data_IF_435987708659
#
_entry.id   IF_435987708659
#
_cell.length_a   1.000
_cell.length_b   1.000
_cell.length_c   1.000
_cell.angle_alpha   90.00
_cell.angle_beta   90.00
_cell.angle_gamma   90.00
#
_symmetry.space_group_name_H-M   'P 1'
#
loop_
_entity.id
_entity.type
_entity.pdbx_description
1 polymer ?
#
# COMPACT_ATOMS: atom_id res chain seq x y z
N UNK A 1 -31.50 68.15 10.67
CA UNK A 1 -32.31 67.13 10.25
C UNK A 1 -31.66 66.02 11.04
N UNK A 2 -31.89 65.50 12.26
CA UNK A 2 -32.84 64.64 13.12
C UNK A 2 -32.02 63.55 12.68
N UNK A 3 -31.22 63.40 14.16
CA UNK A 3 -30.86 61.79 13.97
C UNK A 3 -32.19 61.31 15.00
N UNK A 4 -32.56 60.05 13.85
CA UNK A 4 -34.20 58.96 14.77
C UNK A 4 -33.45 57.89 14.94
N UNK A 5 -34.29 57.57 16.71
CA UNK A 5 -33.84 56.47 17.42
C UNK A 5 -35.23 55.92 17.10
N UNK A 6 -34.91 54.33 17.43
CA UNK A 6 -35.77 52.83 18.11
C UNK A 6 -34.80 51.71 18.35
N UNK A 7 -34.58 51.83 19.20
CA UNK A 7 -35.49 50.94 20.48
C UNK A 7 -35.79 49.37 19.96
N UNK A 8 -34.79 48.31 20.44
CA UNK A 8 -35.37 46.90 21.06
C UNK A 8 -35.15 46.73 22.45
N UNK A 9 -35.77 45.85 23.17
CA UNK A 9 -35.83 46.11 24.56
C UNK A 9 -34.80 44.99 25.28
N UNK A 10 -35.02 45.36 26.38
CA UNK A 10 -33.85 44.18 27.45
C UNK A 10 -34.91 43.04 28.06
N UNK A 11 -34.26 42.16 27.88
CA UNK A 11 -34.76 41.05 28.94
C UNK A 11 -33.42 40.48 29.39
N UNK A 12 -33.52 41.08 30.95
CA UNK A 12 -32.31 40.52 32.00
C UNK A 12 -33.03 38.87 32.13
N UNK A 13 -31.95 38.03 32.56
CA UNK A 13 -32.13 37.14 33.49
C UNK A 13 -30.68 36.03 33.18
N UNK A 14 -29.51 36.14 33.93
CA UNK A 14 -29.66 35.54 35.13
C UNK A 14 -29.01 34.47 35.35
N UNK A 15 -27.71 34.18 34.80
CA UNK A 15 -26.56 32.83 35.32
C UNK A 15 -25.94 33.05 36.17
N UNK A 16 -26.07 32.93 37.31
CA UNK A 16 -24.74 32.93 38.26
C UNK A 16 -24.12 32.06 37.82
N UNK A 17 -22.41 31.71 37.71
CA UNK A 17 -21.36 31.51 37.91
C UNK A 17 -21.35 30.28 39.20
N UNK A 18 -21.96 29.22 39.50
CA UNK A 18 -21.47 28.40 40.60
C UNK A 18 -20.73 27.37 39.80
N UNK A 19 -19.59 26.88 40.18
CA UNK A 19 -18.81 25.64 40.12
C UNK A 19 -19.02 24.87 41.09
N UNK A 20 -19.31 23.40 40.78
CA UNK A 20 -19.65 22.52 41.80
C UNK A 20 -18.76 22.44 42.15
N UNK A 21 -18.28 22.96 43.89
CA UNK A 21 -17.16 21.65 44.69
C UNK A 21 -17.22 20.44 45.01
N UNK A 22 -16.01 20.20 43.86
CA UNK A 22 -15.50 18.85 44.58
C UNK A 22 -15.49 18.44 45.89
N UNK A 23 -16.37 17.37 46.06
CA UNK A 23 -16.45 16.80 47.68
C UNK A 23 -14.88 16.20 47.63
N UNK A 24 -14.22 16.25 48.87
CA UNK A 24 -13.33 15.16 49.08
C UNK A 24 -13.94 14.17 49.43
N UNK A 25 -13.89 13.42 48.79
CA UNK A 25 -14.34 11.50 49.19
C UNK A 25 -13.16 11.18 50.38
N UNK A 26 -13.98 11.29 52.36
CA UNK A 26 -13.01 10.96 53.05
C UNK A 26 -12.89 9.16 52.97
N UNK A 27 -11.63 9.35 53.92
CA UNK A 27 -11.56 7.68 54.28
C UNK A 27 -12.41 7.00 54.47
N UNK A 28 -12.43 5.45 53.91
CA UNK A 28 -13.67 4.78 54.84
C UNK A 28 -13.66 4.76 56.13
N UNK A 29 -14.70 4.54 56.65
CA UNK A 29 -14.26 4.27 57.93
C UNK A 29 -14.63 3.18 59.03
N UNK A 30 -14.08 2.80 59.63
CA UNK A 30 -13.61 1.70 60.52
C UNK A 30 -14.34 0.69 59.90
N UNK A 31 -15.80 0.82 60.08
CA UNK A 31 -16.69 -0.51 59.85
C UNK A 31 -17.29 -1.01 58.22
N UNK A 32 -16.52 0.11 57.60
CA UNK A 32 -16.29 -0.08 55.89
C UNK A 32 -15.51 -1.00 55.90
N UNK A 33 -14.22 -1.09 56.19
CA UNK A 33 -12.55 -1.42 56.40
C UNK A 33 -13.28 -3.00 56.68
N UNK A 34 -14.47 -3.33 58.12
CA UNK A 34 -14.13 -4.57 58.36
C UNK A 34 -15.49 -5.33 58.01
N UNK A 35 -15.94 -4.50 57.41
CA UNK A 35 -17.17 -4.83 55.87
C UNK A 35 -16.67 -5.50 54.84
N UNK A 36 -15.33 -5.29 54.32
CA UNK A 36 -14.51 -5.05 53.25
C UNK A 36 -14.01 -6.54 53.36
N UNK A 37 -13.24 -6.47 54.90
CA UNK A 37 -12.44 -7.71 55.50
C UNK A 37 -12.83 -9.11 55.31
N UNK A 38 -14.68 -8.81 55.99
CA UNK A 38 -15.45 -10.11 56.09
C UNK A 38 -15.52 -10.35 54.73
N UNK A 39 -15.61 -9.73 53.82
CA UNK A 39 -16.27 -10.05 52.45
C UNK A 39 -15.41 -10.48 51.68
N UNK A 40 -14.03 -10.38 51.97
CA UNK A 40 -12.58 -11.06 51.51
C UNK A 40 -12.47 -12.51 52.18
N UNK A 41 -12.40 -12.40 52.83
CA UNK A 41 -12.42 -13.67 54.19
C UNK A 41 -13.24 -14.79 53.86
N UNK A 42 -14.78 -14.10 53.25
CA UNK A 42 -15.76 -15.14 52.82
C UNK A 42 -15.43 -15.48 51.34
N UNK A 43 -15.03 -14.50 51.06
CA UNK A 43 -14.76 -14.76 48.88
C UNK A 43 -13.34 -15.95 49.08
N UNK A 44 -12.54 -15.82 49.90
CA UNK A 44 -11.18 -17.21 50.27
C UNK A 44 -11.88 -18.29 50.55
N UNK A 45 -12.46 -18.18 51.32
CA UNK A 45 -13.29 -19.54 51.86
C UNK A 45 -14.24 -20.43 51.20
N UNK A 46 -14.70 -19.54 50.36
CA UNK A 46 -16.05 -20.14 49.21
C UNK A 46 -14.77 -20.56 47.92
N UNK A 47 -13.30 -20.04 47.54
CA UNK A 47 -12.65 -20.31 46.54
C UNK A 47 -11.56 -21.70 47.73
N UNK A 48 -11.93 -21.69 48.45
CA UNK A 48 -11.07 -23.03 49.55
C UNK A 48 -12.19 -24.56 49.40
N UNK A 49 -13.62 -23.66 49.63
CA UNK A 49 -14.51 -24.84 49.38
C UNK A 49 -14.80 -25.48 48.17
N UNK A 50 -14.45 -24.38 46.90
CA UNK A 50 -14.55 -24.82 45.28
C UNK A 50 -13.25 -25.85 44.88
N UNK A 51 -12.05 -25.53 45.65
CA UNK A 51 -11.05 -26.45 45.28
C UNK A 51 -11.07 -27.82 46.27
N UNK A 52 -11.63 -27.96 47.42
CA UNK A 52 -12.16 -28.97 47.97
C UNK A 52 -12.75 -29.63 47.55
N UNK A 53 -13.94 -29.44 46.50
CA UNK A 53 -15.10 -29.85 45.73
C UNK A 53 -14.49 -30.30 44.59
N UNK A 54 -13.50 -29.68 43.85
CA UNK A 54 -12.73 -29.84 42.86
C UNK A 54 -12.15 -31.51 42.87
N UNK A 55 -11.21 -31.54 44.16
CA UNK A 55 -10.34 -32.53 44.42
C UNK A 55 -11.26 -33.93 45.10
N UNK A 56 -12.89 -33.54 45.48
CA UNK A 56 -13.78 -34.40 45.73
C UNK A 56 -14.28 -35.46 44.70
N UNK A 57 -14.37 -34.71 43.14
CA UNK A 57 -14.57 -35.00 41.79
C UNK A 57 -13.38 -35.64 41.47
N UNK A 58 -12.29 -35.80 41.33
CA UNK A 58 -11.76 -36.81 41.08
C UNK A 58 -11.10 -35.82 39.79
N UNK A 59 -11.54 -34.69 39.74
CA UNK A 59 -10.95 -33.75 38.10
C UNK A 59 -9.38 -34.09 38.33
N UNK A 60 -8.59 -34.70 38.42
CA UNK A 60 -6.99 -34.90 38.67
C UNK A 60 -6.57 -34.93 36.95
N UNK A 61 -6.39 -33.91 35.97
CA UNK A 61 -6.01 -34.62 35.36
C UNK A 61 -4.27 -33.67 35.11
N UNK A 62 -3.15 -34.61 36.11
CA UNK A 62 -1.72 -34.41 36.44
C UNK A 62 -1.68 -35.81 36.73
N UNK A 63 -0.90 -36.37 36.06
CA UNK A 63 -0.23 -37.68 36.95
C UNK A 63 -0.77 -38.88 36.47
N UNK A 64 -1.22 -39.42 35.39
CA UNK A 64 -1.02 -41.03 34.88
C UNK A 64 -0.26 -40.87 33.70
N UNK A 65 0.53 -41.95 33.48
CA UNK A 65 1.72 -42.51 33.12
C UNK A 65 1.45 -43.20 31.48
N UNK A 66 0.42 -42.57 30.56
CA UNK A 66 -0.03 -43.14 29.27
C UNK A 66 0.86 -42.70 28.28
N UNK A 67 1.53 -43.51 27.57
CA UNK A 67 2.83 -43.45 26.64
C UNK A 67 1.72 -43.97 25.70
N UNK A 68 1.87 -44.04 24.07
CA UNK A 68 0.71 -44.16 23.64
C UNK A 68 2.03 -44.98 22.59
N UNK A 69 1.38 -46.17 23.04
CA UNK A 69 2.17 -47.15 22.18
C UNK A 69 1.96 -46.82 20.44
N UNK A 70 2.78 -45.92 19.83
CA UNK A 70 3.27 -46.09 18.27
C UNK A 70 3.48 -47.42 17.82
N UNK A 71 2.44 -48.30 17.15
CA UNK A 71 3.24 -49.45 16.31
C UNK A 71 4.15 -49.11 15.54
N UNK A 72 5.18 -48.92 15.72
CA UNK A 72 6.58 -49.77 14.56
C UNK A 72 5.94 -50.92 13.84
N UNK A 73 5.41 -50.15 12.28
CA UNK A 73 5.36 -50.36 11.36
C UNK A 73 6.90 -50.71 10.91
N UNK A 74 7.81 -51.76 10.94
CA UNK A 74 8.87 -52.01 9.97
C UNK A 74 8.21 -52.03 8.97
N UNK A 75 8.36 -51.07 7.70
CA UNK A 75 8.61 -50.99 6.72
C UNK A 75 10.43 -51.34 6.16
N UNK A 76 10.54 -52.32 5.80
CA UNK A 76 11.29 -52.50 4.72
C UNK A 76 11.91 -51.68 3.13
N UNK A 77 13.50 -51.39 4.41
CA UNK A 77 13.97 -50.60 3.81
C UNK A 77 15.10 -50.71 2.43
N UNK A 78 14.15 -51.92 1.99
CA UNK A 78 15.61 -52.10 0.39
C UNK A 78 14.28 -52.58 -1.04
N UNK A 79 13.75 -51.43 -1.26
CA UNK A 79 13.53 -51.63 -2.74
C UNK A 79 13.59 -50.17 -2.84
N UNK A 80 14.19 -50.36 -4.53
CA UNK A 80 14.77 -48.51 -5.04
C UNK A 80 13.11 -47.82 -5.15
N UNK A 81 13.31 -46.79 -5.02
CA UNK A 81 12.08 -45.86 -5.10
C UNK A 81 12.79 -45.04 -6.42
N UNK A 82 12.64 -45.17 -7.70
CA UNK A 82 13.18 -44.23 -8.73
C UNK A 82 11.47 -43.34 -7.98
N UNK A 83 12.22 -42.17 -8.14
CA UNK A 83 11.37 -40.88 -7.73
C UNK A 83 10.98 -40.35 -8.74
N UNK A 84 9.30 -40.75 -9.07
CA UNK A 84 9.11 -38.97 -10.04
C UNK A 84 9.74 -37.97 -9.93
N UNK A 85 10.21 -37.80 -11.26
CA UNK A 85 10.60 -35.78 -10.55
C UNK A 85 9.26 -34.78 -10.43
N UNK A 86 9.21 -34.98 -8.81
CA UNK A 86 8.14 -33.67 -8.69
C UNK A 86 8.58 -32.23 -9.55
N UNK A 87 7.51 -32.14 -10.73
CA UNK A 87 7.00 -30.66 -11.11
C UNK A 87 7.20 -29.60 -9.77
N UNK A 88 7.92 -29.45 -9.26
CA UNK A 88 8.31 -28.11 -8.40
C UNK A 88 9.66 -27.84 -9.74
N UNK A 89 8.65 -26.58 -10.46
CA UNK A 89 9.75 -25.94 -11.01
C UNK A 89 10.95 -24.88 -10.18
N UNK A 90 11.64 -25.67 -9.92
CA UNK A 90 12.83 -24.22 -9.75
C UNK A 90 12.77 -22.96 -10.29
N UNK A 91 12.62 -22.19 -9.76
CA UNK A 91 12.84 -20.46 -10.80
C UNK A 91 14.16 -21.16 -11.48
N UNK A 92 13.49 -20.46 -12.57
CA UNK A 92 15.00 -20.66 -13.23
C UNK A 92 15.61 -19.95 -12.48
N UNK A 93 16.79 -19.83 -12.55
CA UNK A 93 18.10 -19.24 -11.75
C UNK A 93 18.21 -17.86 -12.82
N UNK A 94 18.30 -16.50 -11.73
CA UNK A 94 18.15 -15.30 -12.62
C UNK A 94 19.52 -15.76 -13.68
N UNK A 95 19.64 -15.11 -15.21
CA UNK A 95 20.32 -15.16 -16.16
C UNK A 95 21.28 -13.99 -15.28
N UNK A 96 22.45 -15.20 -14.75
CA UNK A 96 23.85 -14.17 -14.70
C UNK A 96 24.46 -14.02 -15.76
N UNK A 97 24.58 -14.27 -16.74
CA UNK A 97 25.42 -13.66 -18.11
C UNK A 97 24.71 -12.16 -18.76
N UNK A 98 25.77 -11.28 -18.65
CA UNK A 98 25.79 -10.07 -20.14
C UNK A 98 25.43 -10.46 -20.65
N UNK A 99 23.92 -9.96 -21.35
CA UNK A 99 23.63 -10.23 -22.70
C UNK A 99 24.29 -9.58 -23.31
N UNK A 100 24.57 -9.69 -24.98
CA UNK A 100 25.05 -8.78 -25.70
C UNK A 100 24.18 -7.39 -25.91
N UNK A 101 25.00 -6.70 -25.83
CA UNK A 101 23.99 -5.22 -26.31
C UNK A 101 23.61 -4.41 -24.74
N UNK A 102 24.05 -5.42 -23.62
CA UNK A 102 23.60 -4.59 -22.45
C UNK A 102 23.96 -3.00 -21.82
N UNK A 103 25.64 -3.37 -22.24
CA UNK A 103 26.22 -2.14 -22.22
C UNK A 103 26.04 -0.71 -22.92
N UNK A 104 25.28 -0.88 -23.88
CA UNK A 104 24.72 0.11 -25.28
C UNK A 104 23.95 0.83 -24.11
N UNK A 105 23.00 0.53 -22.97
CA UNK A 105 21.83 1.12 -22.82
C UNK A 105 22.13 2.12 -21.56
N UNK A 106 21.53 2.99 -21.27
CA UNK A 106 21.97 3.70 -20.10
C UNK A 106 20.78 3.93 -18.73
N UNK A 107 21.14 4.00 -17.81
CA UNK A 107 20.83 3.92 -16.48
C UNK A 107 19.41 5.22 -16.70
N UNK A 108 18.41 5.05 -16.03
CA UNK A 108 17.28 5.56 -16.13
C UNK A 108 17.16 7.23 -15.08
N UNK A 109 17.29 8.62 -15.78
CA UNK A 109 17.69 9.52 -14.83
C UNK A 109 19.00 9.93 -15.47
N UNK A 110 19.56 9.44 -15.78
CA UNK A 110 21.21 10.12 -16.11
C UNK A 110 21.32 11.20 -17.17
N UNK A 111 20.50 10.98 -17.76
CA UNK A 111 20.07 12.02 -19.30
C UNK A 111 18.78 12.39 -19.39
N UNK A 112 18.21 13.40 -20.30
CA UNK A 112 17.33 14.21 -21.22
C UNK A 112 16.83 12.57 -21.12
N UNK A 113 15.48 12.31 -21.01
CA UNK A 113 14.74 11.36 -21.38
C UNK A 113 14.28 11.46 -22.49
N UNK A 114 14.35 10.34 -23.61
CA UNK A 114 13.60 10.58 -24.67
C UNK A 114 12.70 9.39 -25.09
N UNK A 115 11.73 10.20 -25.84
CA UNK A 115 10.78 9.06 -26.44
C UNK A 115 11.07 7.43 -26.76
N UNK A 116 10.56 6.72 -26.47
CA UNK A 116 11.11 5.23 -27.41
C UNK A 116 12.33 5.16 -27.14
N UNK A 117 13.29 5.78 -26.14
CA UNK A 117 14.52 5.10 -25.85
C UNK A 117 14.43 4.11 -24.51
N UNK A 118 15.10 2.18 -24.61
CA UNK A 118 15.10 1.44 -23.35
C UNK A 118 15.96 2.05 -22.25
N UNK A 119 15.94 2.06 -20.96
CA UNK A 119 16.67 2.19 -20.32
C UNK A 119 16.80 1.51 -18.74
N UNK A 120 18.06 1.25 -18.24
CA UNK A 120 17.64 0.50 -17.08
C UNK A 120 17.22 1.33 -15.86
N UNK A 121 17.01 0.51 -14.71
CA UNK A 121 16.60 1.21 -13.69
C UNK A 121 18.09 0.76 -12.76
N UNK A 122 19.02 1.83 -12.43
CA UNK A 122 19.85 1.50 -11.48
C UNK A 122 20.10 0.39 -10.60
N UNK A 123 20.97 -0.19 -10.30
CA UNK A 123 20.53 -1.20 -9.29
C UNK A 123 21.27 -1.29 -7.87
N UNK A 124 21.86 0.15 -7.32
CA UNK A 124 22.75 0.55 -6.57
C UNK A 124 22.12 0.33 -5.16
N UNK A 125 22.74 0.43 -4.30
CA UNK A 125 21.83 0.02 -2.70
C UNK A 125 21.26 1.00 -2.27
N UNK A 126 20.91 2.11 -2.83
CA UNK A 126 19.94 3.45 -2.56
C UNK A 126 19.30 3.27 -3.66
N UNK A 127 18.77 2.41 -4.64
CA UNK A 127 17.64 2.50 -5.12
C UNK A 127 16.59 2.08 -4.81
N UNK A 128 15.21 2.80 -5.78
CA UNK A 128 13.85 2.83 -4.86
C UNK A 128 13.04 1.12 -4.93
N UNK A 129 13.92 0.23 -6.04
CA UNK A 129 13.60 -0.74 -6.36
C UNK A 129 13.98 -2.14 -5.12
N UNK A 130 15.05 -2.39 -5.01
CA UNK A 130 15.51 -3.07 -3.95
C UNK A 130 15.07 -2.44 -2.34
N UNK A 131 14.43 -1.35 -2.35
CA UNK A 131 13.93 -0.95 -0.69
C UNK A 131 12.74 -0.76 -0.90
N UNK A 132 11.80 -0.58 -1.70
CA UNK A 132 10.10 -0.29 -2.05
C UNK A 132 9.96 -1.62 -2.38
N UNK A 133 10.40 -2.64 -2.89
CA UNK A 133 9.92 -3.29 -4.16
C UNK A 133 9.33 -2.80 -5.20
N UNK A 134 8.99 -3.85 -5.93
CA UNK A 134 7.81 -4.05 -6.85
C UNK A 134 6.74 -4.66 -7.26
N UNK A 135 5.66 -3.90 -7.84
CA UNK A 135 4.42 -4.77 -8.00
C UNK A 135 4.74 -6.11 -8.84
N UNK A 136 3.49 -7.13 -8.68
CA UNK A 136 3.82 -8.37 -9.31
C UNK A 136 3.99 -8.18 -10.73
N UNK A 137 3.32 -7.09 -11.30
CA UNK A 137 3.14 -7.56 -12.82
C UNK A 137 4.71 -7.23 -13.53
N UNK A 138 5.08 -6.03 -12.88
CA UNK A 138 6.59 -5.82 -13.02
C UNK A 138 7.75 -6.41 -12.51
N UNK A 139 7.70 -7.41 -11.40
CA UNK A 139 8.33 -7.97 -11.29
C UNK A 139 8.60 -9.28 -12.22
N UNK A 140 7.28 -10.33 -12.71
CA UNK A 140 7.78 -10.80 -13.48
C UNK A 140 8.07 -10.68 -15.12
N UNK A 141 7.83 -9.23 -15.86
CA UNK A 141 8.51 -8.60 -16.80
C UNK A 141 9.92 -8.30 -16.19
N UNK A 142 10.73 -8.00 -15.35
CA UNK A 142 11.73 -7.88 -14.99
C UNK A 142 12.94 -9.51 -14.49
N UNK A 143 11.87 -10.40 -14.60
CA UNK A 143 12.42 -11.51 -14.16
C UNK A 143 12.93 -11.77 -15.74
N UNK A 144 12.02 -11.71 -16.70
CA UNK A 144 11.95 -12.43 -18.10
C UNK A 144 13.30 -11.38 -19.16
N UNK A 145 13.22 -9.76 -18.46
CA UNK A 145 14.00 -9.36 -19.05
C UNK A 145 15.28 -9.75 -18.56
N UNK A 146 15.67 -10.91 -17.30
CA UNK A 146 16.54 -10.68 -16.43
C UNK A 146 17.64 -9.36 -15.34
N UNK A 147 17.07 -8.09 -15.54
CA UNK A 147 17.37 -7.10 -15.34
C UNK A 147 16.00 -6.23 -15.02
N UNK A 148 16.28 -4.80 -14.42
CA UNK A 148 15.07 -3.62 -13.94
C UNK A 148 15.41 -3.29 -15.42
N UNK A 149 14.34 -3.19 -16.83
CA UNK A 149 14.39 -2.18 -18.04
C UNK A 149 13.09 -1.78 -17.80
N UNK A 150 13.17 -0.46 -18.55
CA UNK A 150 11.77 -0.12 -19.16
C UNK A 150 11.92 0.99 -19.99
N UNK A 151 10.90 1.30 -20.83
CA UNK A 151 10.88 2.51 -21.93
C UNK A 151 10.60 3.84 -21.65
N UNK A 152 11.12 4.57 -21.94
CA UNK A 152 10.56 6.34 -21.83
C UNK A 152 9.95 6.33 -22.62
N UNK A 153 8.40 6.95 -22.15
CA UNK A 153 7.32 6.92 -22.91
C UNK A 153 6.58 8.47 -22.89
N UNK A 154 5.82 8.99 -23.69
CA UNK A 154 5.31 9.94 -23.38
C UNK A 154 4.73 10.60 -22.13
N UNK A 155 4.12 9.54 -21.21
CA UNK A 155 3.15 9.34 -20.27
C UNK A 155 4.42 9.57 -19.37
N UNK A 156 6.23 9.54 -19.38
CA UNK A 156 7.07 9.39 -18.49
C UNK A 156 7.45 10.99 -18.58
N UNK A 157 7.58 11.26 -19.31
CA UNK A 157 7.62 12.75 -19.59
C UNK A 157 6.99 14.05 -18.99
N UNK A 158 5.28 13.56 -19.20
CA UNK A 158 4.45 14.06 -18.98
C UNK A 158 4.19 13.75 -16.74
N UNK A 159 5.12 13.21 -16.53
CA UNK A 159 5.00 12.96 -15.22
C UNK A 159 6.10 13.42 -14.60
N UNK A 160 7.07 13.27 -15.10
CA UNK A 160 8.51 14.08 -14.81
C UNK A 160 8.40 15.43 -14.67
N UNK A 161 7.74 16.21 -15.72
CA UNK A 161 7.91 17.36 -15.79
C UNK A 161 6.48 18.12 -14.79
N UNK A 162 5.49 17.05 -14.55
CA UNK A 162 4.69 17.43 -13.51
C UNK A 162 5.52 17.37 -12.23
N UNK A 163 6.34 16.36 -12.04
CA UNK A 163 7.08 16.59 -10.40
C UNK A 163 7.76 17.58 -10.14
N UNK A 164 8.50 17.98 -11.76
CA UNK A 164 9.30 19.29 -11.63
C UNK A 164 8.70 20.31 -10.82
N UNK A 165 7.10 20.16 -11.71
CA UNK A 165 6.42 21.90 -11.75
C UNK A 165 5.98 22.10 -9.88
N UNK A 166 6.05 20.49 -9.25
CA UNK A 166 5.18 20.86 -7.53
C UNK A 166 6.64 21.69 -7.18
N UNK A 167 7.85 21.12 -7.54
CA UNK A 167 9.12 21.28 -6.72
C UNK A 167 9.34 22.84 -6.95
N UNK A 168 9.69 23.24 -8.26
CA UNK A 168 9.16 24.74 -8.41
C UNK A 168 8.56 25.83 -8.11
N UNK A 169 7.03 25.08 -8.35
CA UNK A 169 5.49 26.09 -8.15
C UNK A 169 5.42 26.05 -6.33
N UNK A 170 6.03 25.17 -5.79
CA UNK A 170 5.52 24.81 -4.37
C UNK A 170 4.30 24.87 -4.04
N UNK A 171 3.16 24.32 -4.69
CA UNK A 171 2.08 24.23 -4.77
C UNK A 171 1.46 23.33 -3.63
N UNK A 172 0.19 23.96 -3.02
CA UNK A 172 -0.52 23.32 -2.23
C UNK A 172 -0.31 21.60 -2.78
N UNK A 173 -0.30 20.35 -2.15
CA UNK A 173 -0.70 18.92 -2.52
C UNK A 173 -0.74 18.66 -3.67
N UNK A 174 -1.09 18.25 -4.32
CA UNK A 174 -1.81 17.76 -5.75
C UNK A 174 -1.99 15.98 -5.28
N UNK A 175 -3.29 15.57 -5.68
CA UNK A 175 -3.18 14.53 -5.49
C UNK A 175 -3.75 13.94 -6.96
N UNK A 176 -3.16 13.13 -7.73
CA UNK A 176 -3.60 12.14 -8.72
C UNK A 176 -3.68 11.18 -8.73
N UNK A 177 -4.37 10.84 -9.78
CA UNK A 177 -4.38 9.30 -9.84
C UNK A 177 -4.78 8.43 -11.50
N UNK A 178 -3.20 7.54 -11.72
CA UNK A 178 -3.07 7.39 -13.25
C UNK A 178 -4.09 6.48 -13.55
N UNK A 179 -4.43 7.25 -14.58
CA UNK A 179 -5.98 6.34 -15.49
C UNK A 179 -5.48 5.81 -16.52
N UNK A 180 -5.91 4.92 -17.23
CA UNK A 180 -5.75 3.95 -18.67
C UNK A 180 -6.57 2.60 -18.53
N UNK A 181 -6.30 2.22 -19.70
CA UNK A 181 -6.86 0.88 -19.94
C UNK A 181 -6.19 -0.08 -19.49
N UNK A 182 -6.49 -1.78 -19.55
CA UNK A 182 -5.73 -2.30 -18.24
C UNK A 182 -4.53 -3.09 -19.45
N UNK A 183 -3.12 -3.07 -19.04
CA UNK A 183 -2.20 -3.55 -19.41
C UNK A 183 -1.79 -2.13 -19.94
N UNK A 184 -2.27 -0.61 -19.89
CA UNK A 184 -1.76 0.26 -20.20
C UNK A 184 -0.21 0.84 -19.65
N UNK A 185 0.50 0.09 -18.80
CA UNK A 185 2.04 0.68 -17.81
C UNK A 185 1.63 1.25 -17.09
N UNK A 186 0.57 1.42 -16.61
CA UNK A 186 0.03 2.29 -15.69
C UNK A 186 1.11 2.33 -14.00
N UNK A 187 1.58 1.14 -13.88
CA UNK A 187 2.47 0.51 -12.64
C UNK A 187 3.81 0.92 -13.10
N UNK A 188 4.18 0.88 -14.30
CA UNK A 188 5.08 1.17 -14.86
C UNK A 188 5.44 3.15 -14.93
N UNK A 189 4.60 3.24 -15.23
CA UNK A 189 4.88 5.09 -14.83
C UNK A 189 5.01 5.45 -13.73
N UNK A 190 3.91 4.77 -12.83
CA UNK A 190 4.19 5.10 -11.30
C UNK A 190 5.88 4.88 -10.31
N UNK A 191 5.99 4.13 -10.98
CA UNK A 191 7.87 3.65 -10.69
C UNK A 191 8.70 4.57 -11.31
N UNK A 192 8.50 4.51 -12.62
CA UNK A 192 9.56 5.90 -13.07
C UNK A 192 9.22 7.12 -12.09
N UNK A 193 7.78 7.50 -11.59
CA UNK A 193 7.91 8.38 -10.80
C UNK A 193 8.36 8.44 -9.81
N UNK A 194 8.07 7.40 -8.94
CA UNK A 194 9.16 6.80 -7.46
C UNK A 194 10.50 7.06 -8.04
N UNK A 195 11.19 6.24 -8.72
CA UNK A 195 12.21 6.64 -9.19
C UNK A 195 13.06 7.99 -9.36
N UNK A 196 11.82 9.10 -10.20
CA UNK A 196 12.73 10.34 -10.20
C UNK A 196 12.60 10.76 -9.23
N UNK A 197 11.62 10.86 -8.48
CA UNK A 197 11.32 11.29 -7.36
C UNK A 197 12.91 11.15 -5.96
N UNK A 198 13.12 10.12 -6.09
CA UNK A 198 14.02 9.82 -4.97
C UNK A 198 15.56 10.17 -5.97
N UNK A 199 16.06 10.66 -6.93
CA UNK A 199 16.97 11.23 -7.71
C UNK A 199 17.15 12.42 -7.50
N UNK A 200 15.76 13.41 -7.11
CA UNK A 200 15.27 14.65 -6.93
C UNK A 200 15.70 15.11 -5.52
N UNK A 201 16.05 14.18 -4.40
CA UNK A 201 16.22 14.20 -3.41
C UNK A 201 14.83 14.03 -2.56
N UNK A 202 13.31 13.71 -3.32
CA UNK A 202 12.15 13.79 -2.27
C UNK A 202 12.58 12.69 -1.51
N UNK A 203 11.27 13.02 -0.33
CA UNK A 203 11.06 11.93 0.57
C UNK A 203 9.95 11.13 -0.13
N UNK A 204 10.02 9.65 -0.31
CA UNK A 204 9.40 8.69 -0.98
C UNK A 204 8.64 8.10 -0.13
N UNK A 205 7.50 7.80 0.03
CA UNK A 205 6.53 6.38 0.39
C UNK A 205 5.99 5.86 -0.87
N UNK A 206 6.31 4.66 -0.80
CA UNK A 206 6.06 3.63 -2.25
C UNK A 206 5.49 2.87 -1.38
N UNK A 207 4.05 1.92 -1.91
CA UNK A 207 2.97 1.02 -1.55
C UNK A 207 3.42 0.26 -3.06
N UNK A 208 3.76 -0.65 -3.43
CA UNK A 208 3.85 -1.47 -4.59
C UNK A 208 2.67 -2.34 -4.76
N UNK A 209 2.06 -2.56 -3.67
CA UNK A 209 0.41 -3.15 -3.71
C UNK A 209 -0.60 -3.21 -2.69
N UNK A 210 -1.11 -2.32 -3.09
CA UNK A 210 -2.27 -1.75 -2.03
C UNK A 210 -2.94 -3.35 -1.69
N UNK A 211 -3.27 -4.15 -2.41
CA UNK A 211 -3.70 -5.48 -2.55
C UNK A 211 -3.71 -6.18 -1.18
N UNK A 212 -2.25 -6.00 -0.63
CA UNK A 212 -1.79 -7.16 0.59
C UNK A 212 -2.31 -6.57 1.53
N UNK A 213 -2.32 -4.93 2.10
CA UNK A 213 -2.72 -4.31 2.92
C UNK A 213 -4.35 -5.01 3.18
N UNK A 214 -5.37 -4.87 1.94
CA UNK A 214 -6.29 -5.46 2.19
C UNK A 214 -6.82 -7.03 2.39
N UNK A 215 -5.69 -7.51 1.64
CA UNK A 215 -5.95 -9.20 1.70
C UNK A 215 -5.65 -9.49 2.84
N UNK A 216 -6.30 -10.43 3.52
CA UNK A 216 -5.87 -11.30 4.70
C UNK A 216 -4.72 -12.02 4.69
N UNK A 217 -3.75 -11.33 4.72
CA UNK A 217 -1.95 -11.84 4.62
C UNK A 217 -1.55 -11.51 5.60
N UNK A 218 -1.55 -10.58 7.03
CA UNK A 218 -0.61 -9.84 8.04
C UNK A 218 -2.24 -9.89 9.25
N UNK A 219 -1.36 -10.34 10.31
CA UNK A 219 -2.03 -10.12 11.89
C UNK A 219 -2.41 -8.99 11.91
N UNK A 220 -3.77 -8.52 12.83
CA UNK A 220 -4.53 -7.38 12.49
C UNK A 220 -4.74 -7.25 14.51
N UNK A 221 -5.24 -6.41 14.65
CA UNK A 221 -5.47 -5.84 16.13
C UNK A 221 -6.86 -4.87 16.18
N UNK A 222 -7.67 -5.46 16.59
CA UNK A 222 -8.77 -4.01 16.92
C UNK A 222 -8.52 -2.99 18.08
N UNK A 223 -8.05 -1.86 17.85
CA UNK A 223 -7.72 -0.53 18.81
C UNK A 223 -9.25 -0.12 19.07
N UNK A 224 -9.75 -0.08 20.40
CA UNK A 224 -10.28 0.47 21.08
C UNK A 224 -10.39 2.01 20.94
N UNK A 225 -9.44 3.20 21.14
CA UNK A 225 -9.00 4.54 20.88
C UNK A 225 -9.32 4.78 19.25
N UNK A 226 -8.55 4.50 18.51
CA UNK A 226 -9.11 4.93 16.96
C UNK A 226 -10.07 4.08 16.19
N UNK A 227 -10.58 3.30 17.20
CA UNK A 227 -11.70 2.30 16.48
C UNK A 227 -11.26 1.78 14.96
N UNK A 228 -10.26 1.94 15.04
CA UNK A 228 -9.23 0.80 13.42
C UNK A 228 -8.94 -0.55 13.77
N UNK A 229 -8.95 -1.29 12.90
CA UNK A 229 -8.20 -2.61 12.91
C UNK A 229 -6.63 -2.05 12.67
N UNK A 230 -5.61 -2.35 13.88
CA UNK A 230 -4.27 -2.16 13.48
C UNK A 230 -3.56 -2.94 12.69
N UNK A 231 -2.93 -2.76 11.91
CA UNK A 231 -2.01 -4.22 10.95
C UNK A 231 -0.40 -3.78 11.39
N UNK A 232 0.11 -4.53 12.14
CA UNK A 232 1.53 -4.40 13.11
C UNK A 232 2.38 -4.86 11.97
N UNK A 233 2.79 -5.98 11.46
CA UNK A 233 3.36 -6.20 10.28
C UNK A 233 3.90 -5.38 9.23
N UNK A 234 2.14 -4.75 8.16
CA UNK A 234 2.05 -3.92 7.28
C UNK A 234 2.33 -3.03 7.48
N UNK A 235 2.41 -2.21 8.87
CA UNK A 235 3.07 -0.63 9.38
C UNK A 235 4.58 -1.09 9.26
N UNK A 236 5.04 -1.93 10.33
CA UNK A 236 6.39 -2.18 10.51
C UNK A 236 7.35 -2.25 8.82
N UNK A 237 6.97 -3.05 8.02
CA UNK A 237 7.44 -2.98 7.05
C UNK A 237 7.37 -2.06 6.01
N UNK A 238 5.86 -0.89 6.04
CA UNK A 238 6.05 0.57 5.27
C UNK A 238 7.00 0.92 5.88
N UNK A 239 7.13 1.16 7.41
CA UNK A 239 8.10 1.87 7.79
C UNK A 239 9.63 1.78 7.99
N UNK A 240 10.17 0.49 7.63
CA UNK A 240 11.86 0.27 7.19
C UNK A 240 11.92 0.68 6.25
N UNK A 241 11.02 0.15 5.38
CA UNK A 241 11.22 0.85 3.49
C UNK A 241 11.37 2.46 4.05
N UNK A 242 10.58 2.87 4.24
CA UNK A 242 10.40 4.30 4.55
C UNK A 242 12.13 4.95 5.15
N UNK A 243 12.60 4.13 6.38
CA UNK A 243 13.89 4.74 6.95
C UNK A 243 15.03 4.08 6.05
N UNK A 244 14.98 3.57 5.11
CA UNK A 244 15.87 2.12 4.33
C UNK A 244 16.06 3.35 3.15
N UNK A 245 14.96 3.53 2.66
CA UNK A 245 15.21 4.62 1.17
C UNK A 245 15.07 5.94 1.08
N UNK A 246 14.86 6.65 2.47
CA UNK A 246 15.14 8.13 2.60
C UNK A 246 16.64 8.58 3.13
N UNK A 247 17.48 8.93 2.28
CA UNK A 247 18.88 9.15 3.75
C UNK A 247 18.38 10.74 4.18
N UNK A 248 17.51 11.79 3.90
CA UNK A 248 17.39 12.85 4.27
C UNK A 248 16.17 13.05 4.92
N UNK A 249 15.68 11.88 5.84
CA UNK A 249 14.58 11.85 6.75
C UNK A 249 15.41 12.14 7.90
N UNK A 250 16.38 11.34 8.20
CA UNK A 250 17.34 11.86 9.58
C UNK A 250 17.03 13.68 9.84
N UNK A 251 17.01 14.10 8.50
CA UNK A 251 17.15 15.79 8.76
C UNK A 251 16.12 16.20 8.55
N UNK A 252 15.20 16.05 8.18
CA UNK A 252 13.59 16.59 8.22
C UNK A 252 12.91 16.33 9.00
N UNK A 253 13.02 15.29 9.73
CA UNK A 253 12.04 14.80 10.85
C UNK A 253 12.45 15.39 12.37
N UNK A 254 11.95 15.45 13.42
CA UNK A 254 12.20 15.80 14.34
C UNK A 254 12.97 14.39 15.31
N UNK A 255 14.06 14.63 15.77
CA UNK A 255 14.89 13.51 16.44
C UNK A 255 13.88 12.71 17.02
N UNK A 256 12.90 13.13 17.50
CA UNK A 256 11.64 12.10 18.67
C UNK A 256 10.87 11.38 17.77
N UNK A 257 10.29 12.01 16.42
CA UNK A 257 9.68 11.24 15.98
C UNK A 257 10.43 9.87 15.28
N UNK A 258 11.27 10.33 14.77
CA UNK A 258 12.98 9.47 14.16
C UNK A 258 13.02 8.18 15.05
N UNK A 259 13.15 8.08 16.15
CA UNK A 259 13.10 7.52 17.31
C UNK A 259 12.14 6.37 17.44
N UNK A 260 11.01 7.27 17.12
CA UNK A 260 9.42 6.74 17.64
C UNK A 260 10.11 5.42 15.88
N UNK A 261 10.27 6.22 14.80
CA UNK A 261 10.26 5.27 14.20
C UNK A 261 10.85 4.25 14.16
N UNK A 262 12.16 4.27 14.58
CA UNK A 262 13.41 3.17 14.98
C UNK A 262 12.75 2.35 15.67
N UNK A 263 11.95 3.03 17.10
CA UNK A 263 11.14 2.00 17.88
C UNK A 263 10.08 0.98 17.40
N UNK A 264 9.09 1.75 16.20
CA UNK A 264 8.19 1.03 15.87
C UNK A 264 8.85 -0.19 14.63
N UNK A 265 10.04 -0.06 14.13
CA UNK A 265 11.12 -0.84 13.55
C UNK A 265 11.33 -2.34 14.33
N UNK A 266 12.05 -2.01 15.36
CA UNK A 266 12.38 -3.06 16.55
C UNK A 266 10.87 -3.93 17.48
N UNK A 267 9.88 -2.84 17.70
CA UNK A 267 8.83 -3.35 18.30
C UNK A 267 7.52 -3.29 17.29
N UNK A 268 6.96 -4.45 16.65
CA UNK A 268 6.14 -4.73 15.40
C UNK A 268 3.91 -3.83 16.02
N UNK A 269 4.32 -4.45 17.39
CA UNK A 269 2.95 -3.92 18.27
C UNK A 269 2.76 -2.28 17.92
N UNK A 270 3.71 -1.46 18.03
CA UNK A 270 3.45 0.10 18.11
C UNK A 270 3.85 0.36 16.92
N UNK A 271 4.10 -0.34 15.64
CA UNK A 271 4.66 0.20 14.21
C UNK A 271 3.31 0.86 13.99
N UNK A 272 2.19 0.78 14.04
CA UNK A 272 0.73 1.51 13.68
C UNK A 272 0.99 2.76 13.68
N UNK A 273 1.26 2.86 15.27
CA UNK A 273 1.46 4.25 15.87
C UNK A 273 2.32 4.97 15.14
N UNK A 274 3.22 4.30 15.42
CA UNK A 274 5.09 5.07 14.62
C UNK A 274 4.47 5.69 13.25
N UNK A 275 3.86 4.41 12.47
CA UNK A 275 3.91 5.14 11.24
C UNK A 275 2.79 6.32 10.99
N UNK A 276 1.86 6.49 11.46
CA UNK A 276 0.82 7.24 11.87
C UNK A 276 1.50 8.61 12.45
N UNK A 277 2.16 8.97 13.03
CA UNK A 277 3.23 9.84 13.67
C UNK A 277 4.21 10.46 12.81
N UNK A 278 5.13 9.45 11.67
CA UNK A 278 5.74 9.75 11.21
C UNK A 278 4.77 10.52 9.83
N UNK A 279 4.16 9.78 9.10
CA UNK A 279 3.58 10.48 7.77
C UNK A 279 2.69 11.86 8.43
N UNK A 280 2.47 11.70 10.02
CA UNK A 280 1.62 13.58 10.09
C UNK A 280 2.54 14.34 10.23
N UNK A 281 3.91 13.76 10.73
CA UNK A 281 5.19 14.87 10.53
C UNK A 281 5.36 14.99 9.66
N UNK A 282 5.78 14.56 8.65
CA UNK A 282 6.19 14.43 7.42
C UNK A 282 5.14 15.31 6.46
N UNK A 283 3.61 15.58 6.98
CA UNK A 283 2.45 16.35 6.22
C UNK A 283 2.94 17.52 6.55
N UNK A 284 3.39 18.10 7.96
CA UNK A 284 3.15 18.87 8.29
C UNK A 284 4.49 20.26 7.61
N UNK A 285 5.57 19.10 7.71
CA UNK A 285 6.89 19.45 6.73
C UNK A 285 6.89 20.39 5.57
N UNK A 286 7.59 21.34 5.52
CA UNK A 286 7.68 22.24 4.32
C UNK A 286 8.78 22.38 3.50
N UNK A 287 10.23 21.68 4.39
CA UNK A 287 11.61 22.29 3.63
C UNK A 287 11.97 21.02 2.82
N UNK A 288 11.26 19.81 2.72
CA UNK A 288 11.42 18.20 1.35
C UNK A 288 9.95 18.09 0.99
N UNK A 289 9.84 18.56 -0.68
CA UNK A 289 8.73 17.63 -0.86
C UNK A 289 8.42 15.99 -0.75
N UNK A 290 7.13 15.73 -0.20
CA UNK A 290 6.73 14.43 -0.15
C UNK A 290 6.38 13.98 -1.13
N UNK A 291 6.86 12.31 -1.58
CA UNK A 291 5.69 11.55 -2.72
C UNK A 291 5.21 10.72 -1.90
N UNK A 292 3.75 10.16 -1.77
CA UNK A 292 3.20 8.83 -1.67
C UNK A 292 2.24 8.67 -2.99
N UNK A 293 3.47 7.08 -3.21
CA UNK A 293 2.85 6.60 -4.00
C UNK A 293 2.68 5.50 -3.98
N UNK A 294 1.08 5.33 -4.25
CA UNK A 294 0.03 3.94 -4.01
C UNK A 294 -0.13 2.98 -5.44
N UNK A 295 0.56 1.79 -5.60
CA UNK A 295 -0.42 1.19 -6.89
C UNK A 295 -1.16 0.03 -6.57
N UNK A 296 -2.37 -0.19 -7.32
CA UNK A 296 -3.04 -1.00 -6.86
C UNK A 296 -4.05 -0.23 -6.08
N UNK A 297 -4.22 1.27 -5.77
CA UNK A 297 -5.36 1.95 -4.98
C UNK A 297 -6.75 1.73 -4.80
N UNK A 298 -7.56 0.73 -6.04
CA UNK A 298 -8.60 0.90 -6.34
C UNK A 298 -8.93 -0.23 -4.64
N UNK A 299 -8.02 -1.01 -4.31
CA UNK A 299 -8.24 -2.05 -3.42
C UNK A 299 -8.42 -1.19 -2.20
N UNK A 300 -7.91 -0.33 -1.63
CA UNK A 300 -8.37 0.97 -0.68
C UNK A 300 -9.33 1.06 -0.52
N UNK A 301 -10.20 1.15 -1.76
CA UNK A 301 -11.45 1.77 -2.18
C UNK A 301 -12.73 0.32 -1.75
N UNK A 302 -12.44 -0.96 -1.35
CA UNK A 302 -13.35 -2.03 -1.65
C UNK A 302 -13.50 -2.20 -0.07
N UNK A 303 -14.36 -3.83 0.14
CA UNK A 303 -14.80 -4.48 1.09
C UNK A 303 -13.00 -5.67 1.50
N UNK A 304 -12.46 -5.08 2.44
CA UNK A 304 -11.46 -5.89 2.72
C UNK A 304 -11.64 -7.58 3.33
N UNK A 305 -11.07 -8.53 2.86
CA UNK A 305 -11.26 -10.06 3.45
C UNK A 305 -10.63 -10.51 4.89
N UNK A 306 -10.64 -9.12 5.44
CA UNK A 306 -10.39 -9.30 7.13
C UNK A 306 -12.12 -9.72 8.01
N UNK A 307 -11.90 -10.36 8.76
CA UNK A 307 -13.26 -10.35 9.50
C UNK A 307 -13.15 -9.77 10.90
N UNK A 308 -14.52 -9.44 11.05
CA UNK A 308 -14.84 -8.91 12.71
C UNK A 308 -14.87 -10.49 13.71
N UNK A 309 -15.00 -9.87 14.76
CA UNK A 309 -15.80 -11.30 15.66
C UNK A 309 -17.20 -12.14 15.10
N UNK A 310 -17.83 -11.25 14.43
CA UNK A 310 -19.32 -11.82 13.68
C UNK A 310 -19.35 -12.19 12.65
N UNK A 311 -17.71 -12.94 11.77
CA UNK A 311 -17.10 -12.82 10.76
C UNK A 311 -18.08 -12.46 9.36
N UNK A 312 -18.21 -10.92 9.68
CA UNK A 312 -18.62 -10.04 8.51
C UNK A 312 -16.79 -9.46 7.58
N UNK A 313 -16.77 -9.09 6.69
CA UNK A 313 -15.87 -8.38 6.40
C UNK A 313 -16.31 -6.96 6.71
N UNK A 314 -14.79 -6.78 7.04
CA UNK A 314 -14.20 -5.49 7.49
C UNK A 314 -13.85 -4.94 5.99
N UNK A 315 -14.74 -3.11 5.85
CA UNK A 315 -14.60 -2.06 4.94
C UNK A 315 -12.99 -2.09 5.39
N UNK A 316 -12.15 -1.87 3.80
CA UNK A 316 -10.86 -1.39 4.14
C UNK A 316 -10.46 -0.29 4.75
N UNK A 317 -11.12 1.02 4.94
CA UNK A 317 -11.37 2.09 5.44
C UNK A 317 -11.24 2.09 7.25
N UNK A 318 -11.34 1.02 7.98
CA UNK A 318 -11.68 0.89 8.98
C UNK A 318 -10.25 0.07 9.32
N UNK A 319 -8.96 -0.37 8.27
CA UNK A 319 -8.32 -0.90 8.85
C UNK A 319 -7.46 0.15 8.67
N UNK A 320 -6.27 0.41 9.65
CA UNK A 320 -5.42 1.05 10.20
C UNK A 320 -4.54 2.36 8.81
N UNK A 321 -3.64 1.05 8.09
CA UNK A 321 -3.13 1.06 7.10
C UNK A 321 -3.72 2.38 5.95
N UNK A 322 -4.45 1.18 5.43
CA UNK A 322 -5.68 1.89 4.29
C UNK A 322 -5.97 3.09 4.57
N UNK A 323 -6.73 2.71 6.22
CA UNK A 323 -6.97 4.04 6.28
C UNK A 323 -6.36 5.59 6.52
N UNK A 324 -5.18 5.41 6.92
CA UNK A 324 -4.03 6.07 6.92
C UNK A 324 -3.72 6.98 4.97
N UNK A 325 -3.81 5.90 4.08
CA UNK A 325 -3.51 6.11 2.68
C UNK A 325 -4.74 6.65 2.46
N UNK A 326 -6.09 6.34 2.58
CA UNK A 326 -7.26 7.09 1.87
C UNK A 326 -7.39 8.53 2.91
N UNK A 327 -6.96 8.83 3.82
CA UNK A 327 -6.94 10.63 4.50
C UNK A 327 -5.93 11.38 3.66
N UNK A 328 -5.04 10.86 3.17
CA UNK A 328 -3.65 11.77 2.57
C UNK A 328 -4.42 11.66 1.09
N UNK A 329 -4.95 10.59 0.51
CA UNK A 329 -6.03 10.64 -0.77
C UNK A 329 -6.55 11.96 -1.08
N UNK A 330 -7.24 12.05 0.33
CA UNK A 330 -8.66 12.71 0.38
C UNK A 330 -8.43 13.88 0.87
N UNK A 331 -6.99 14.31 0.89
CA UNK A 331 -6.68 15.49 1.93
C UNK A 331 -7.07 15.54 2.99
N UNK A 332 -7.98 14.97 3.93
CA UNK A 332 -8.12 15.07 4.85
C UNK A 332 -6.65 15.56 5.97
N UNK A 333 -6.04 14.57 5.65
CA UNK A 333 -4.77 14.73 6.33
C UNK A 333 -3.58 15.62 4.99
N UNK A 334 -3.63 16.66 5.34
CA UNK A 334 -2.76 17.24 3.81
C UNK A 334 -1.19 17.49 3.81
N UNK A 335 -0.55 17.68 2.83
CA UNK A 335 0.59 17.72 2.90
C UNK A 335 0.75 19.13 2.27
N UNK A 336 1.65 19.81 3.28
CA UNK A 336 2.16 21.11 3.11
C UNK A 336 3.00 21.03 2.20
N UNK A 337 3.75 20.20 1.26
CA UNK A 337 4.80 20.09 -0.08
C UNK A 337 4.52 18.38 -0.57
N UNK A 338 4.35 18.20 -1.58
CA UNK A 338 4.31 16.87 -2.32
C UNK A 338 3.24 16.65 -3.10
N UNK A 339 2.70 15.62 -2.99
CA UNK A 339 1.63 15.01 -4.29
C UNK A 339 1.65 13.71 -3.59
N UNK A 340 0.18 13.15 -3.58
CA UNK A 340 -0.08 11.57 -3.39
C UNK A 340 -0.51 11.26 -5.47
N UNK A 341 0.23 9.89 -5.20
CA UNK A 341 0.09 9.42 -6.60
C UNK A 341 -0.37 7.95 -6.37
N UNK A 342 -1.75 7.75 -6.98
CA UNK A 342 -2.05 6.80 -7.23
C UNK A 342 -2.54 5.79 -8.52
N UNK A 343 -2.10 4.70 -8.17
CA UNK A 343 -2.11 3.83 -9.63
C UNK A 343 -3.51 2.74 -9.54
N UNK A 344 -4.17 2.90 -10.68
CA UNK A 344 -5.43 1.79 -10.10
C UNK A 344 -4.99 0.57 -11.26
N UNK A 345 -5.68 -0.51 -10.69
CA UNK A 345 -5.61 -1.53 -11.93
C UNK A 345 -7.74 -2.35 -11.93
N UNK A 346 -7.47 -2.56 -13.29
CA UNK A 346 -8.47 -3.99 -13.50
C UNK A 346 -8.61 -5.03 -13.66
N UNK A 347 -7.33 -5.46 -13.40
CA UNK A 347 -6.72 -6.83 -12.91
C UNK A 347 -7.97 -7.88 -12.52
N UNK A 348 -7.69 -7.19 -11.58
CA UNK A 348 -8.60 -7.96 -10.39
C UNK A 348 -9.80 -7.54 -9.92
N UNK A 349 -10.42 -8.60 -10.82
CA UNK A 349 -12.10 -8.52 -10.34
C UNK A 349 -12.75 -8.98 -9.20
N UNK A 350 -12.06 -9.56 -7.89
CA UNK A 350 -12.14 -9.40 -6.71
C UNK A 350 -12.15 -7.55 -5.80
N UNK A 351 -11.62 -6.87 -6.83
CA UNK A 351 -11.36 -5.49 -6.32
C UNK A 351 -12.14 -4.95 -7.34
N UNK A 352 -13.09 -4.42 -7.94
CA UNK A 352 -13.35 -3.64 -8.80
C UNK A 352 -13.41 -2.31 -8.48
N UNK A 353 -12.90 -0.96 -9.60
CA UNK A 353 -13.08 0.02 -9.17
C UNK A 353 -13.85 0.68 -9.26
N UNK A 354 -14.44 1.17 -7.85
CA UNK A 354 -15.65 1.46 -7.40
C UNK A 354 -15.91 2.82 -8.69
N UNK A 355 -17.77 3.18 -8.70
CA UNK A 355 -17.83 3.93 -9.55
C UNK A 355 -17.48 5.66 -8.92
N UNK A 356 -17.48 5.94 -7.66
CA UNK A 356 -17.01 7.47 -7.28
C UNK A 356 -15.68 7.51 -7.02
N UNK A 357 -14.78 6.41 -7.41
CA UNK A 357 -13.54 6.54 -7.81
C UNK A 357 -13.32 7.15 -9.12
N UNK A 358 -14.12 6.22 -10.14
CA UNK A 358 -13.81 6.60 -11.77
C UNK A 358 -14.40 7.88 -11.62
N UNK A 359 -15.78 8.22 -11.45
CA UNK A 359 -16.43 9.74 -11.53
C UNK A 359 -15.38 10.84 -11.30
N UNK A 360 -14.70 10.82 -9.90
CA UNK A 360 -13.38 11.34 -9.53
C UNK A 360 -12.52 11.58 -10.10
N UNK A 361 -11.73 10.54 -10.49
CA UNK A 361 -10.89 10.46 -11.51
C UNK A 361 -10.88 10.70 -13.10
N UNK A 362 -12.35 11.13 -13.35
CA UNK A 362 -12.45 11.24 -14.83
C UNK A 362 -12.04 10.20 -15.61
N UNK A 363 -12.20 8.90 -14.95
CA UNK A 363 -11.53 7.74 -16.13
C UNK A 363 -13.10 7.19 -17.20
N UNK A 364 -12.22 6.85 -17.42
CA UNK A 364 -13.59 5.95 -18.78
C UNK A 364 -14.39 4.96 -18.05
N UNK A 365 -15.82 5.21 -18.38
CA UNK A 365 -16.03 4.03 -18.06
C UNK A 365 -16.29 3.13 -19.02
N UNK A 366 -16.41 1.57 -18.90
CA UNK A 366 -16.66 0.93 -20.12
C UNK A 366 -18.24 1.08 -19.83
N UNK A 367 -19.06 1.58 -18.89
CA UNK A 367 -20.57 1.20 -19.29
C UNK A 367 -20.67 2.72 -18.88
N UNK A 368 -21.80 3.70 -19.58
CA UNK A 368 -22.21 5.13 -18.81
C UNK A 368 -23.22 4.87 -17.52
N UNK A 369 -22.59 5.38 -16.69
CA UNK A 369 -22.83 5.57 -15.03
C UNK A 369 -24.49 5.52 -14.96
N UNK A 370 -25.60 4.89 -14.30
CA UNK A 370 -26.55 4.98 -14.31
C UNK A 370 -26.79 5.87 -13.16
N UNK A 371 -28.05 6.37 -12.95
CA UNK A 371 -28.75 7.00 -11.67
C UNK A 371 -28.26 6.02 -10.12
N UNK A 372 -29.35 4.85 -10.80
CA UNK A 372 -29.09 3.46 -10.35
C UNK A 372 -27.63 2.83 -9.51
N UNK A 373 -26.98 3.13 -9.66
CA UNK A 373 -25.32 2.32 -9.35
C UNK A 373 -25.02 2.98 -8.36
N UNK A 374 -24.60 1.96 -7.67
CA UNK A 374 -24.58 2.12 -6.22
C UNK A 374 -22.97 2.89 -5.87
N UNK A 375 -23.20 4.45 -4.77
CA UNK A 375 -22.54 5.69 -5.15
C UNK A 375 -22.13 5.02 -3.39
N UNK A 376 -21.59 4.40 -2.57
CA UNK A 376 -21.69 4.52 -0.99
C UNK A 376 -21.08 5.75 -0.70
N UNK A 377 -21.82 6.63 0.96
CA UNK A 377 -21.37 7.46 1.33
C UNK A 377 -19.80 7.49 1.42
N UNK A 378 -19.91 6.62 2.19
CA UNK A 378 -18.67 5.96 3.25
C UNK A 378 -17.69 5.82 2.34
N UNK A 379 -17.41 6.01 0.95
CA UNK A 379 -15.98 5.79 0.07
C UNK A 379 -16.11 7.24 -0.50
N UNK A 380 -17.35 7.87 -0.38
CA UNK A 380 -17.68 9.37 -1.06
C UNK A 380 -17.04 10.51 0.00
N UNK A 381 -16.82 10.01 1.02
CA UNK A 381 -16.12 11.02 1.87
C UNK A 381 -14.77 10.99 2.24
N UNK A 382 -14.36 9.56 1.85
CA UNK A 382 -12.47 9.84 1.18
C UNK A 382 -11.83 10.06 -0.10
N UNK A 383 -13.00 10.72 -0.99
CA UNK A 383 -12.70 11.30 -2.42
C UNK A 383 -12.06 12.59 -2.37
N UNK A 384 -11.32 13.29 -2.51
CA UNK A 384 -10.99 14.68 -2.46
C UNK A 384 -11.77 15.37 -3.56
N UNK A 385 -12.33 16.50 -3.50
CA UNK A 385 -13.17 17.53 -4.19
C UNK A 385 -11.60 17.58 -5.60
N UNK A 386 -10.48 17.66 -5.02
CA UNK A 386 -9.11 18.33 -5.64
C UNK A 386 -8.87 17.24 -6.82
N UNK A 387 -9.16 15.87 -6.21
CA UNK A 387 -8.79 14.42 -6.53
C UNK A 387 -8.94 14.57 -8.19
N UNK A 388 -7.63 14.55 -9.09
CA UNK A 388 -7.59 14.87 -10.36
C UNK A 388 -7.01 13.45 -11.20
N UNK A 389 -7.72 13.06 -12.02
CA UNK A 389 -6.84 12.08 -13.39
C UNK A 389 -5.56 12.29 -14.12
N UNK A 390 -4.77 11.44 -13.63
CA UNK A 390 -3.53 11.84 -14.73
C UNK A 390 -3.77 10.90 -16.10
N UNK A 391 -4.69 11.14 -16.62
CA UNK A 391 -5.05 10.17 -18.08
C UNK A 391 -3.20 10.13 -18.97
N UNK A 392 -2.91 9.07 -18.89
CA UNK A 392 -2.47 8.50 -19.93
C UNK A 392 -2.01 8.82 -21.29
N UNK A 393 -1.18 9.17 -21.92
CA UNK A 393 -1.29 9.98 -22.78
C UNK A 393 -1.98 9.19 -23.86
N UNK A 394 -2.82 9.27 -25.13
CA UNK A 394 -3.68 8.38 -25.63
C UNK A 394 -4.08 7.33 -24.99
N UNK A 395 -4.95 7.54 -24.04
CA UNK A 395 -5.13 6.41 -23.16
C UNK A 395 -4.13 4.90 -22.49
N UNK A 396 -2.81 5.29 -22.29
CA UNK A 396 -2.02 4.75 -22.72
C UNK A 396 -1.79 3.36 -23.94
N UNK A 397 -1.97 3.93 -25.08
CA UNK A 397 -1.69 3.64 -26.23
C UNK A 397 -0.43 3.48 -26.42
N UNK A 398 0.58 2.54 -27.41
CA UNK A 398 1.55 3.09 -28.12
C UNK A 398 2.05 3.73 -28.78
N UNK A 399 3.01 4.52 -28.97
CA UNK A 399 3.32 5.19 -30.12
C UNK A 399 4.72 4.95 -31.01
N UNK A 400 4.41 4.35 -32.10
CA UNK A 400 5.47 3.77 -32.73
C UNK A 400 6.89 4.00 -32.67
N UNK A 401 7.31 4.62 -32.17
CA UNK A 401 8.61 5.18 -31.58
C UNK A 401 8.68 4.30 -30.20
N UNK A 402 7.76 4.23 -29.38
CA UNK A 402 8.02 3.63 -28.60
C UNK A 402 7.75 1.73 -28.48
N UNK A 403 7.00 1.64 -29.00
CA UNK A 403 6.65 0.52 -30.07
C UNK A 403 8.08 -0.10 -30.57
N UNK A 404 8.84 0.76 -31.46
CA UNK A 404 10.31 0.20 -31.47
C UNK A 404 11.26 0.07 -30.38
N UNK A 405 10.95 1.07 -29.87
CA UNK A 405 11.91 0.88 -28.36
C UNK A 405 11.58 -0.06 -27.25
N UNK A 406 10.36 -0.54 -27.10
CA UNK A 406 10.03 -2.06 -26.81
C UNK A 406 10.55 -3.10 -27.30
N UNK A 407 10.20 -3.05 -28.42
CA UNK A 407 10.77 -4.14 -29.10
C UNK A 407 12.58 -4.21 -29.24
N UNK A 408 12.73 -3.72 -29.21
CA UNK A 408 14.43 -3.11 -29.31
C UNK A 408 14.75 -3.84 -27.70
N UNK A 409 14.27 -3.26 -27.18
CA UNK A 409 14.38 -3.98 -24.87
C UNK A 409 14.19 -5.53 -25.38
N UNK A 410 13.22 -6.08 -25.89
CA UNK A 410 12.65 -7.33 -25.71
C UNK A 410 13.91 -8.48 -26.38
N UNK A 411 14.55 -7.55 -27.51
CA UNK A 411 15.26 -8.09 -29.00
C UNK A 411 16.83 -8.01 -27.92
N UNK A 412 17.32 -7.00 -27.12
CA UNK A 412 18.30 -7.24 -26.21
C UNK A 412 18.14 -8.60 -25.12
N UNK A 413 16.87 -8.70 -24.58
CA UNK A 413 16.81 -9.78 -23.62
C UNK A 413 16.96 -11.17 -24.31
N UNK A 414 17.00 -11.04 -25.47
CA UNK A 414 17.08 -12.51 -26.74
C UNK A 414 15.73 -13.32 -26.35
N UNK A 415 15.40 -12.63 -25.79
CA UNK A 415 13.27 -12.94 -25.41
C UNK A 415 12.90 -12.73 -26.72
N UNK A 416 12.87 -12.42 -27.88
CA UNK A 416 12.52 -12.38 -29.68
C UNK A 416 13.62 -13.09 -30.46
N UNK A 417 12.98 -14.28 -31.25
CA UNK A 417 14.51 -14.57 -32.00
C UNK A 417 14.54 -13.47 -33.92
N UNK A 418 15.77 -13.19 -33.72
CA UNK A 418 16.54 -12.91 -34.60
C UNK A 418 16.20 -12.40 -35.97
N UNK A 419 14.67 -13.75 -36.07
CA UNK A 419 14.63 -13.85 -37.68
C UNK A 419 13.04 -13.51 -38.01
N UNK A 420 12.84 -12.88 -39.11
CA UNK A 420 11.02 -12.28 -38.97
C UNK A 420 11.19 -11.13 -38.40
N UNK A 421 11.69 -10.41 -37.95
CA UNK A 421 11.58 -9.33 -37.00
C UNK A 421 10.19 -8.30 -37.16
N UNK A 422 10.53 -7.68 -39.01
CA UNK A 422 9.80 -6.55 -39.02
C UNK A 422 8.18 -7.09 -38.90
N UNK A 423 8.08 -8.61 -39.28
CA UNK A 423 6.53 -9.08 -39.72
C UNK A 423 6.31 -9.46 -38.57
N UNK A 424 6.71 -10.13 -37.41
CA UNK A 424 6.58 -10.15 -36.13
C UNK A 424 5.79 -8.65 -35.48
N UNK A 425 6.68 -7.77 -35.76
CA UNK A 425 6.84 -6.24 -35.32
C UNK A 425 5.47 -6.01 -35.20
N UNK A 426 5.36 -5.37 -36.98
CA UNK A 426 3.62 -5.95 -37.58
C UNK A 426 2.45 -6.21 -36.60
N UNK A 427 2.74 -7.87 -36.80
CA UNK A 427 2.17 -8.28 -36.75
C UNK A 427 1.17 -8.01 -34.86
N UNK A 428 2.40 -7.97 -34.27
CA UNK A 428 2.18 -8.00 -32.65
C UNK A 428 1.41 -6.32 -32.36
N UNK A 429 2.15 -5.47 -33.47
CA UNK A 429 1.51 -4.00 -33.13
C UNK A 429 0.50 -3.55 -33.42
N UNK A 430 -0.63 -4.49 -34.62
CA UNK A 430 -1.76 -4.61 -35.40
C UNK A 430 -2.97 -4.84 -34.07
N UNK A 431 -1.82 -6.27 -33.94
CA UNK A 431 -2.79 -7.24 -33.09
C UNK A 431 -3.27 -6.89 -30.98
N UNK A 432 -2.38 -6.00 -31.12
CA UNK A 432 -2.30 -5.08 -29.09
C UNK A 432 -3.12 -3.98 -29.69
N UNK A 433 -3.77 -3.40 -30.51
CA UNK A 433 -4.26 -2.24 -30.93
C UNK A 433 -3.47 -1.01 -30.11
N UNK A 434 -2.06 -1.03 -30.05
CA UNK A 434 -1.55 -0.09 -29.37
C UNK A 434 -1.33 -0.51 -27.47
N UNK A 435 -1.64 -1.77 -27.14
CA UNK A 435 -1.74 -2.12 -26.02
C UNK A 435 -0.30 -2.71 -25.37
N UNK A 436 0.44 -1.79 -24.67
CA UNK A 436 1.65 -2.01 -24.46
C UNK A 436 1.89 -3.54 -23.89
N UNK A 437 1.31 -4.17 -23.10
CA UNK A 437 1.06 -5.60 -22.30
C UNK A 437 0.65 -6.46 -23.19
N UNK A 438 -0.55 -6.27 -24.30
CA UNK A 438 -0.75 -7.11 -24.92
C UNK A 438 0.41 -7.41 -26.44
N UNK A 439 1.38 -5.77 -26.67
CA UNK A 439 2.34 -5.87 -27.69
C UNK A 439 3.46 -7.07 -27.25
N UNK A 440 3.49 -6.89 -26.04
CA UNK A 440 4.43 -8.02 -25.20
C UNK A 440 3.82 -9.48 -25.05
N UNK A 441 3.20 -9.48 -24.79
CA UNK A 441 2.39 -10.75 -23.96
C UNK A 441 1.94 -12.13 -24.95
N UNK A 442 0.90 -10.95 -25.77
CA UNK A 442 0.09 -11.55 -27.06
C UNK A 442 0.73 -11.72 -28.35
N UNK A 443 1.77 -10.35 -28.66
CA UNK A 443 2.51 -10.57 -29.69
C UNK A 443 3.91 -11.41 -29.81
N UNK A 444 4.68 -10.38 -28.92
CA UNK A 444 5.79 -11.03 -29.50
C UNK A 444 6.33 -12.05 -28.75
N UNK A 445 5.55 -12.38 -27.66
CA UNK A 445 6.49 -13.98 -26.70
C UNK A 445 5.69 -14.94 -27.18
N UNK A 446 4.24 -14.80 -27.75
CA UNK A 446 3.71 -15.59 -28.06
C UNK A 446 4.15 -16.31 -29.47
N UNK A 447 5.29 -15.31 -30.43
CA UNK A 447 5.52 -15.90 -31.80
C UNK A 447 6.75 -16.53 -31.47
N UNK A 448 7.51 -17.11 -29.99
CA UNK A 448 8.53 -17.53 -29.88
C UNK A 448 7.67 -19.33 -30.22
N UNK A 449 6.41 -19.36 -29.68
CA UNK A 449 6.18 -20.93 -29.54
C UNK A 449 5.66 -21.64 -30.47
N UNK A 450 6.06 -20.97 -31.86
CA UNK A 450 5.66 -21.33 -33.18
C UNK A 450 6.91 -21.85 -33.67
#
# INVERSE_FOLDING_TARGET
MSVARARVPALARGISSTAPRCKKVGAPDKKDRERIRQEQDKANKDRANSARLARARGDDWVDSGYQPQMGRIILDRKRGRHRFPDPVATPPKPFNGRLPGWDRLKDFGTEHLEIGKPTFFPTGPKDPIPIFGVPRSLENDFRLLGKPASVTRQCTLDIVEFLKSLKEEKPRAEHRIITGSNGSGKSYTLLQAVHRAAQEGWIVVYVPRALDLVKNVSDYIYDRRTRTFFQPQASREILQRIVDGNALLRRTLSGNTYKMAEAGIQESSTAPEALQAVLTNLGQQTTTPVLIAVDEVQALYSTSWYKDPYFKDIEACHLSVPRLLLEFASGRKELQRGAFLGAYTTTNTHFPLPLVLLEAADAELEKPAGPWDPRPEHLKAYISKDLKGFHLHNRGAISDKEAIGMYELWQLAQAVPASNTERTFMNAYMSSSGNPRAFIMDGLLRAMEV
#
